data_IF_426919374474
#
_entry.id   IF_426919374474
#
_cell.length_a   1.000
_cell.length_b   1.000
_cell.length_c   1.000
_cell.angle_alpha   90.00
_cell.angle_beta   90.00
_cell.angle_gamma   90.00
#
_symmetry.space_group_name_H-M   'P 1'
#
loop_
_entity.id
_entity.type
_entity.pdbx_description
1 polymer ?
#
# COMPACT_ATOMS: atom_id res chain seq x y z
N UNK A 1 -3.67 -0.90 -1.47
CA UNK A 1 -4.54 0.99 -1.34
C UNK A 1 -4.32 1.53 -0.76
N UNK A 2 -4.12 2.83 -0.43
CA UNK A 2 -4.76 3.66 0.68
C UNK A 2 -5.56 4.59 0.15
N UNK A 3 -7.00 4.76 1.11
CA UNK A 3 -7.65 5.58 0.35
C UNK A 3 -7.74 7.51 0.86
N UNK A 4 -6.81 7.52 1.60
CA UNK A 4 -6.22 8.62 2.49
C UNK A 4 -5.35 9.39 1.17
N UNK A 5 -4.63 8.79 0.39
CA UNK A 5 -3.32 9.00 -0.75
C UNK A 5 -4.31 10.07 -1.67
N UNK A 6 -3.56 11.11 -2.01
CA UNK A 6 -4.34 11.75 -2.78
C UNK A 6 -5.09 13.00 -2.28
N UNK A 7 -5.38 13.02 -0.98
CA UNK A 7 -6.49 13.80 -0.58
C UNK A 7 -6.29 14.17 0.97
N UNK A 8 -5.76 13.34 1.79
CA UNK A 8 -5.50 13.61 2.85
C UNK A 8 -4.34 13.06 3.46
N UNK A 9 -3.70 12.28 3.31
CA UNK A 9 -2.18 11.56 3.48
C UNK A 9 -1.31 11.84 2.63
N UNK A 10 -1.54 13.51 1.87
CA UNK A 10 -0.65 13.49 0.80
C UNK A 10 -0.20 15.38 1.54
N UNK A 11 1.13 15.58 1.24
CA UNK A 11 1.60 16.41 1.13
C UNK A 11 2.44 17.22 0.07
N UNK A 12 1.94 18.48 -0.26
CA UNK A 12 2.94 19.57 -1.20
C UNK A 12 3.51 20.65 -0.67
N UNK A 13 5.02 20.01 -1.16
CA UNK A 13 6.00 20.95 -0.89
C UNK A 13 6.99 21.43 -2.00
N UNK A 14 7.60 22.78 -1.44
CA UNK A 14 8.82 23.01 -2.85
C UNK A 14 9.46 24.08 -2.12
N UNK A 15 10.78 23.62 -2.31
CA UNK A 15 11.99 24.54 -2.19
C UNK A 15 12.32 26.04 -2.48
N UNK A 16 12.78 26.67 -2.38
CA UNK A 16 13.22 27.83 -2.84
C UNK A 16 13.69 28.12 -4.58
N UNK A 17 13.00 28.18 -5.38
CA UNK A 17 13.40 28.06 -6.86
C UNK A 17 13.26 26.63 -7.36
N UNK A 18 12.53 25.75 -6.55
CA UNK A 18 12.66 24.01 -6.68
C UNK A 18 10.99 24.03 -7.82
N UNK A 19 10.98 22.42 -8.00
CA UNK A 19 9.61 22.13 -8.18
C UNK A 19 8.67 21.58 -6.87
N UNK A 20 7.44 21.63 -7.30
CA UNK A 20 6.65 21.10 -6.69
C UNK A 20 6.80 19.23 -6.25
N UNK A 21 7.01 18.81 -5.11
CA UNK A 21 7.06 17.64 -4.95
C UNK A 21 5.97 17.23 -3.78
N UNK A 22 5.70 15.66 -4.03
CA UNK A 22 4.73 15.45 -3.35
C UNK A 22 5.52 14.57 -1.68
N UNK A 23 5.00 14.50 -0.53
CA UNK A 23 5.34 13.77 0.29
C UNK A 23 3.92 13.05 0.69
N UNK A 24 4.20 11.61 1.43
CA UNK A 24 3.80 11.05 1.69
C UNK A 24 3.43 10.51 3.19
N UNK A 25 2.07 10.73 3.58
CA UNK A 25 1.73 10.75 5.00
C UNK A 25 1.37 10.00 5.81
N UNK A 26 1.08 9.08 6.50
CA UNK A 26 0.61 7.89 7.33
C UNK A 26 -0.67 6.90 6.47
N UNK A 27 0.88 6.14 5.47
CA UNK A 27 0.13 5.08 4.58
C UNK A 27 -0.06 3.59 5.36
N UNK A 28 -0.10 3.50 6.82
CA UNK A 28 -0.63 2.79 7.22
C UNK A 28 -1.57 1.84 6.72
N UNK A 29 -2.79 2.62 6.37
CA UNK A 29 -4.30 1.65 6.18
C UNK A 29 -3.77 1.44 4.55
N UNK A 30 -2.52 1.33 3.90
CA UNK A 30 -1.92 0.67 3.06
C UNK A 30 -2.25 -1.14 2.89
N UNK A 31 -2.14 -1.84 1.97
CA UNK A 31 -1.84 -3.11 1.77
C UNK A 31 -2.81 -3.81 2.61
N UNK A 32 -3.92 -3.70 2.71
CA UNK A 32 -5.07 -3.88 2.92
C UNK A 32 -5.08 -3.97 4.94
N UNK A 33 -4.42 -3.51 5.17
CA UNK A 33 -4.30 -3.17 6.78
C UNK A 33 -5.56 -1.87 7.29
N UNK A 34 -6.22 -1.95 6.81
CA UNK A 34 -7.28 -0.56 6.80
C UNK A 34 -8.49 -1.53 7.59
N UNK A 35 -8.67 -1.12 8.71
CA UNK A 35 -9.44 -1.83 10.00
C UNK A 35 -10.96 -1.84 9.63
N UNK A 36 -11.77 -1.08 8.86
CA UNK A 36 -12.93 -1.16 8.71
C UNK A 36 -13.36 -1.71 7.45
N UNK A 37 -13.06 -2.26 6.43
CA UNK A 37 -12.93 -3.42 5.40
C UNK A 37 -11.77 -3.43 4.57
N UNK A 38 -11.71 -4.84 4.34
CA UNK A 38 -11.02 -4.58 2.93
C UNK A 38 -10.47 -3.99 1.70
N UNK A 39 -9.29 -3.47 1.68
CA UNK A 39 -8.95 -2.81 0.46
C UNK A 39 -8.60 -3.12 -0.62
N UNK A 40 -9.37 -2.39 -1.68
CA UNK A 40 -9.59 -2.97 -3.23
C UNK A 40 -8.04 -2.77 -3.78
N UNK A 41 -7.56 -4.36 -4.50
CA UNK A 41 -6.59 -4.19 -5.04
C UNK A 41 -6.65 -3.71 -6.56
N UNK A 42 -7.83 -3.64 -7.66
CA UNK A 42 -7.74 -3.61 -8.97
C UNK A 42 -8.83 -2.34 -8.97
N UNK A 43 -8.17 -1.60 -8.79
CA UNK A 43 -9.08 -0.26 -8.60
C UNK A 43 -7.49 0.92 -8.85
N UNK A 44 -7.74 2.29 -9.61
CA UNK A 44 -6.71 3.33 -9.63
C UNK A 44 -7.46 4.54 -8.96
N UNK A 45 -7.63 3.93 -7.33
CA UNK A 45 -8.26 5.08 -6.91
C UNK A 45 -7.70 6.85 -6.81
N UNK A 46 -6.46 6.43 -6.76
CA UNK A 46 -6.19 8.11 -7.02
C UNK A 46 -6.40 8.91 -7.67
N UNK A 47 -6.45 8.35 -8.96
CA UNK A 47 -6.97 8.83 -10.24
C UNK A 47 -8.28 9.43 -10.50
N UNK A 48 -9.00 9.50 -9.30
CA UNK A 48 -10.30 9.57 -9.22
C UNK A 48 -10.67 10.84 -8.09
N UNK A 49 -9.98 11.17 -7.28
CA UNK A 49 -9.36 12.22 -6.36
C UNK A 49 -9.14 13.70 -7.05
N UNK A 50 -10.05 14.44 -6.71
CA UNK A 50 -9.55 15.93 -7.06
C UNK A 50 -8.33 16.38 -8.46
N UNK A 51 -7.40 16.58 -8.16
CA UNK A 51 -6.42 17.10 -9.44
C UNK A 51 -5.90 15.84 -10.11
N UNK A 52 -5.70 15.09 -8.95
CA UNK A 52 -4.97 13.52 -10.17
C UNK A 52 -5.63 12.72 -11.01
N UNK A 53 -7.44 13.33 -10.83
CA UNK A 53 -8.39 12.87 -11.95
C UNK A 53 -8.35 13.74 -12.88
N UNK A 54 -8.14 15.57 -13.13
CA UNK A 54 -7.92 16.46 -13.81
C UNK A 54 -6.27 15.64 -14.99
N UNK A 55 -5.17 15.29 -13.93
CA UNK A 55 -3.98 15.02 -14.68
C UNK A 55 -4.12 13.39 -15.56
N UNK A 56 -5.04 12.65 -14.89
CA UNK A 56 -5.37 11.26 -15.60
C UNK A 56 -5.91 11.54 -16.61
N UNK A 57 -6.62 12.74 -16.94
CA UNK A 57 -7.27 13.00 -18.37
C UNK A 57 -6.62 13.26 -19.63
N UNK A 58 -5.14 13.85 -18.92
CA UNK A 58 -4.36 14.34 -19.95
C UNK A 58 -3.26 13.11 -20.55
N UNK A 59 -3.42 12.78 -21.99
CA UNK A 59 -2.51 11.17 -22.28
C UNK A 59 -1.29 11.40 -22.53
N UNK A 60 -0.48 12.66 -22.26
CA UNK A 60 0.98 12.78 -22.49
C UNK A 60 1.37 12.66 -20.72
N UNK A 61 0.75 12.97 -19.85
CA UNK A 61 0.14 12.08 -18.46
C UNK A 61 0.32 11.18 -18.28
N UNK A 62 -0.59 10.16 -18.72
CA UNK A 62 -1.08 8.91 -18.61
C UNK A 62 0.57 7.58 -19.32
N UNK A 63 0.86 8.81 -20.48
CA UNK A 63 1.89 7.71 -20.66
C UNK A 63 3.16 7.85 -19.94
N UNK A 64 3.51 8.91 -19.60
CA UNK A 64 4.73 9.09 -19.09
C UNK A 64 4.33 8.45 -17.58
N UNK A 65 3.52 8.08 -16.57
CA UNK A 65 3.13 7.53 -15.34
C UNK A 65 3.34 5.53 -16.25
N UNK A 66 2.77 4.90 -17.29
CA UNK A 66 2.75 4.08 -17.81
C UNK A 66 4.11 3.43 -18.07
N UNK A 67 5.47 4.77 -18.31
CA UNK A 67 6.58 4.25 -18.90
C UNK A 67 7.47 4.45 -17.55
N UNK A 68 7.41 5.18 -16.40
CA UNK A 68 7.89 5.34 -15.82
C UNK A 68 7.19 3.84 -14.22
N UNK A 69 5.78 3.50 -14.73
CA UNK A 69 5.69 2.13 -13.80
C UNK A 69 6.06 1.16 -14.21
N UNK A 70 6.57 1.10 -15.64
CA UNK A 70 7.47 0.07 -16.52
C UNK A 70 8.85 -0.01 -15.81
N UNK A 71 9.63 1.05 -16.08
CA UNK A 71 10.57 1.39 -14.95
C UNK A 71 10.89 0.97 -13.80
N UNK A 72 10.02 0.81 -12.93
CA UNK A 72 10.15 0.25 -11.76
C UNK A 72 9.72 -0.78 -11.60
N UNK A 73 8.98 -1.59 -12.20
CA UNK A 73 8.83 -3.28 -12.64
C UNK A 73 9.68 -3.20 -12.85
N UNK A 74 10.49 -3.54 -13.48
CA UNK A 74 11.90 -3.76 -13.73
C UNK A 74 13.48 -3.70 -12.56
N UNK A 75 12.97 -3.04 -11.46
CA UNK A 75 13.82 -2.70 -10.48
C UNK A 75 13.22 -2.43 -9.21
N UNK A 76 12.62 -1.58 -8.26
CA UNK A 76 12.32 -1.21 -7.21
C UNK A 76 11.07 -2.11 -6.96
N UNK A 77 10.10 -2.11 -8.06
CA UNK A 77 8.82 -2.65 -7.78
C UNK A 77 8.75 -4.49 -8.57
N UNK A 78 10.09 -4.29 -8.95
CA UNK A 78 10.70 -6.12 -9.32
C UNK A 78 9.82 -6.95 -8.19
N UNK A 79 9.12 -8.27 -8.01
CA UNK A 79 8.57 -9.12 -7.29
C UNK A 79 9.45 -9.44 -5.91
N UNK A 80 10.72 -9.76 -6.77
CA UNK A 80 12.10 -10.29 -6.17
C UNK A 80 12.77 -9.52 -5.37
N UNK A 81 12.89 -7.93 -5.83
CA UNK A 81 13.23 -7.09 -4.88
C UNK A 81 12.54 -7.04 -3.46
N UNK A 82 10.83 -7.18 -3.86
CA UNK A 82 9.65 -6.48 -3.02
C UNK A 82 9.54 -7.75 -1.70
N UNK A 83 9.86 -9.08 -1.83
CA UNK A 83 10.43 -10.21 -1.24
C UNK A 83 11.36 -10.17 -0.45
N UNK A 84 12.91 -9.94 -1.51
CA UNK A 84 13.87 -9.89 -0.32
C UNK A 84 13.79 -8.66 0.48
N UNK A 85 13.03 -7.64 -0.02
CA UNK A 85 12.90 -6.23 1.34
C UNK A 85 12.31 -6.59 2.24
N UNK A 86 11.12 -7.04 1.84
CA UNK A 86 10.25 -7.52 3.11
C UNK A 86 10.93 -8.65 4.62
N UNK A 87 11.54 -9.94 3.70
CA UNK A 87 12.64 -10.61 4.43
C UNK A 87 13.76 -9.88 5.08
N UNK A 88 14.26 -8.85 4.78
CA UNK A 88 15.06 -7.90 5.32
C UNK A 88 14.43 -7.23 6.78
N UNK A 89 13.50 -6.65 6.24
CA UNK A 89 12.74 -5.77 7.29
C UNK A 89 12.57 -7.26 8.91
N UNK A 90 12.05 -8.11 8.32
CA UNK A 90 12.06 -9.52 8.73
C UNK A 90 13.05 -9.96 9.50
N UNK A 91 14.21 -9.90 9.19
CA UNK A 91 15.28 -10.14 9.92
C UNK A 91 15.98 -9.46 10.70
N UNK A 92 15.90 -7.75 10.21
CA UNK A 92 16.23 -6.62 11.19
C UNK A 92 15.35 -7.07 12.22
N UNK A 93 14.33 -6.98 12.24
CA UNK A 93 13.21 -6.56 13.28
C UNK A 93 13.22 -8.22 14.12
N UNK A 94 13.65 -8.82 14.05
CA UNK A 94 14.12 -10.38 14.56
C UNK A 94 12.99 -10.66 15.94
N UNK A 95 13.50 -10.35 17.05
CA UNK A 95 13.16 -10.86 17.86
C UNK A 95 12.61 -9.64 19.00
N UNK A 96 12.53 -8.69 18.28
CA UNK A 96 11.51 -7.24 18.15
C UNK A 96 9.82 -7.07 18.00
N UNK A 97 9.58 -8.17 17.66
CA UNK A 97 8.23 -8.47 17.23
C UNK A 97 7.81 -8.72 18.33
N UNK A 98 8.45 -10.24 19.03
CA UNK A 98 7.52 -10.88 20.17
C UNK A 98 8.15 -9.02 20.94
N UNK A 99 8.88 -9.08 21.25
CA UNK A 99 8.64 -7.93 22.55
C UNK A 99 7.62 -6.81 21.88
N UNK A 100 7.41 -6.39 20.82
CA UNK A 100 6.23 -5.48 20.76
C UNK A 100 5.12 -6.11 21.21
N UNK A 101 4.44 -7.01 21.27
CA UNK A 101 3.48 -7.75 21.42
C UNK A 101 3.37 -7.95 22.97
N UNK A 102 4.31 -8.53 23.93
CA UNK A 102 4.17 -8.73 24.84
C UNK A 102 4.51 -6.97 26.00
N UNK A 103 4.99 -6.27 25.24
CA UNK A 103 4.61 -4.98 26.07
C UNK A 103 3.71 -4.25 25.62
N UNK A 104 2.83 -4.08 24.35
CA UNK A 104 1.53 -3.92 24.23
C UNK A 104 0.50 -4.51 24.49
N UNK A 105 0.58 -5.90 24.98
CA UNK A 105 -0.36 -6.98 25.92
C UNK A 105 -1.44 -7.25 24.46
N UNK A 106 -0.98 -6.87 23.21
CA UNK A 106 -2.06 -7.11 21.87
C UNK A 106 -1.45 -9.07 22.05
N UNK A 107 -2.87 -9.95 21.96
CA UNK A 107 -3.34 -11.13 21.26
C UNK A 107 -4.10 -11.43 20.01
N UNK A 108 -3.43 -12.25 18.92
CA UNK A 108 -4.16 -12.24 17.71
C UNK A 108 -5.02 -13.25 18.48
N UNK A 109 -5.31 -14.08 19.57
CA UNK A 109 -6.56 -15.22 19.89
C UNK A 109 -7.78 -13.74 20.58
N UNK A 110 -7.22 -12.44 20.36
CA UNK A 110 -8.48 -11.53 20.74
C UNK A 110 -9.02 -10.94 19.97
N UNK A 111 -9.96 -10.21 19.51
CA UNK A 111 -11.30 -9.44 18.46
C UNK A 111 -11.06 -8.27 19.19
N UNK A 112 -10.01 -7.65 18.77
CA UNK A 112 -9.51 -5.95 19.58
C UNK A 112 -10.07 -5.10 18.11
N UNK A 113 -10.58 -5.41 17.52
CA UNK A 113 -10.58 -4.88 16.00
C UNK A 113 -11.89 -4.67 15.64
N UNK A 114 -12.56 -4.11 14.43
CA UNK A 114 -14.06 -4.15 14.30
C UNK A 114 -14.81 -5.18 14.25
N UNK A 115 -14.05 -6.63 14.44
CA UNK A 115 -14.51 -7.89 14.09
C UNK A 115 -14.76 -8.00 12.90
N UNK A 116 -15.83 -7.67 11.85
CA UNK A 116 -15.83 -8.03 10.48
C UNK A 116 -16.57 -6.79 9.93
N UNK A 117 -15.89 -7.01 8.90
CA UNK A 117 -15.86 -5.96 7.85
C UNK A 117 -17.64 -5.25 7.50
N UNK A 118 -17.73 -4.27 6.71
CA UNK A 118 -19.07 -4.45 5.71
C UNK A 118 -19.63 -5.78 4.91
N UNK A 119 -19.00 -6.36 4.57
CA UNK A 119 -19.47 -7.66 3.95
C UNK A 119 -19.73 -8.64 4.57
N UNK A 120 -19.15 -8.03 5.90
CA UNK A 120 -19.21 -9.31 6.93
C UNK A 120 -18.29 -10.83 6.97
N UNK A 121 -16.67 -10.12 6.72
CA UNK A 121 -15.63 -10.71 7.02
C UNK A 121 -15.42 -10.62 7.72
N UNK A 122 -14.22 -11.35 8.69
CA UNK A 122 -13.74 -10.81 9.73
C UNK A 122 -12.63 -9.73 9.49
N UNK A 123 -12.10 -8.84 10.18
CA UNK A 123 -11.06 -8.16 9.89
C UNK A 123 -9.65 -8.47 10.77
N UNK A 124 -10.08 -9.32 11.66
CA UNK A 124 -9.08 -9.86 12.50
C UNK A 124 -7.77 -10.83 11.92
N UNK A 125 -6.37 -10.75 12.24
CA UNK A 125 -5.94 -11.66 11.67
C UNK A 125 -5.21 -12.83 12.76
N UNK A 126 -5.53 -13.67 12.50
CA UNK A 126 -5.26 -14.84 14.04
C UNK A 126 -3.68 -15.27 14.14
N UNK A 127 -2.57 -14.20 13.59
CA UNK A 127 -1.09 -15.18 13.66
C UNK A 127 -0.36 -13.76 12.99
N UNK A 128 1.11 -13.85 13.37
CA UNK A 128 1.97 -12.56 12.80
C UNK A 128 2.14 -13.09 11.27
N UNK A 129 1.78 -14.60 11.03
CA UNK A 129 2.26 -15.11 10.34
C UNK A 129 0.94 -15.03 8.84
N UNK A 130 0.11 -14.94 9.26
CA UNK A 130 -1.13 -14.43 8.42
C UNK A 130 -1.62 -13.04 8.08
N UNK A 131 -0.75 -12.31 9.30
CA UNK A 131 -0.41 -10.90 8.86
C UNK A 131 0.45 -10.79 7.96
N UNK A 132 1.36 -11.78 7.51
CA UNK A 132 2.63 -11.42 6.67
C UNK A 132 2.09 -12.05 5.46
N UNK A 133 1.21 -12.79 5.67
CA UNK A 133 0.51 -13.69 4.10
C UNK A 133 -0.12 -12.79 3.80
N UNK A 134 -1.42 -12.08 4.05
CA UNK A 134 -2.03 -11.00 3.70
C UNK A 134 -1.42 -10.30 3.31
N UNK A 135 -0.54 -9.21 3.93
CA UNK A 135 0.41 -8.17 2.91
C UNK A 135 0.95 -8.50 1.70
N UNK A 136 1.56 -10.07 1.85
CA UNK A 136 2.49 -10.57 0.30
C UNK A 136 1.36 -10.56 -0.64
N UNK A 137 0.30 -11.38 -0.17
CA UNK A 137 -0.95 -11.10 -1.32
C UNK A 137 -0.82 -10.11 -1.51
N UNK A 138 -1.57 -9.19 -1.01
CA UNK A 138 -2.43 -8.00 -1.27
C UNK A 138 -0.99 -7.49 -2.18
N UNK A 139 0.13 -7.52 -1.94
CA UNK A 139 0.97 -6.15 -3.18
C UNK A 139 1.23 -7.01 -4.23
N UNK A 140 1.15 -8.57 -4.47
CA UNK A 140 1.21 -9.46 -5.21
C UNK A 140 -0.03 -8.99 -6.53
N UNK A 141 -1.34 -8.88 -5.80
CA UNK A 141 -2.61 -8.82 -6.64
C UNK A 141 -2.66 -7.18 -6.80
N UNK A 142 -2.03 -6.29 -6.47
CA UNK A 142 -1.97 -4.82 -6.70
C UNK A 142 -1.01 -4.52 -7.26
N UNK A 143 0.47 -5.38 -7.38
CA UNK A 143 1.28 -4.81 -8.70
C UNK A 143 1.10 -5.84 -10.51
N UNK A 144 0.02 -6.96 -10.10
CA UNK A 144 -0.57 -7.75 -11.17
C UNK A 144 -1.41 -6.81 -11.56
N UNK A 145 -2.34 -6.06 -10.81
CA UNK A 145 -3.46 -5.13 -11.57
C UNK A 145 -2.94 -3.93 -12.06
N UNK A 146 -1.59 -3.78 -11.34
CA UNK A 146 -1.14 -2.38 -11.79
C UNK A 146 -0.48 -2.72 -13.28
N UNK A 147 -0.07 -3.89 -13.38
CA UNK A 147 1.04 -4.29 -14.38
C UNK A 147 0.01 -3.96 -15.76
N UNK A 148 -1.54 -4.85 -15.08
CA UNK A 148 -2.56 -4.83 -16.06
C UNK A 148 -2.95 -3.63 -16.81
N UNK A 149 -3.07 -2.30 -16.27
CA UNK A 149 -3.67 -1.31 -16.50
C UNK A 149 -2.25 -0.60 -16.96
N UNK A 150 -1.00 -0.47 -16.14
CA UNK A 150 -0.06 0.70 -16.84
C UNK A 150 1.01 0.25 -17.24
N UNK A 151 1.75 -1.50 -17.40
CA UNK A 151 2.57 -1.76 -17.90
C UNK A 151 2.17 -2.88 -19.08
N UNK A 152 1.07 -3.21 -19.43
CA UNK A 152 0.70 -4.37 -20.12
C UNK A 152 0.68 -3.88 -21.66
N UNK A 153 0.99 -2.93 -22.68
CA UNK A 153 0.84 -2.34 -23.29
C UNK A 153 2.28 -2.32 -24.42
#
# INVERSE_FOLDING_TARGET
>A
MNYDAGNLSTYVYKELGGKLQLAAWDFNNGFDNYQWFHTETDRLYTVENSWFDRLWQDESFKEHVCERYRQLRETTLADEHIAEKIASYQAELGAAVDRNFKVWGYSFDENLLVGTDKEGRSRDIGSYEAAMKQLTDTIRERLAYLYKELGGN
#
